data_IF_962368902312
#
_entry.id   IF_962368902312
#
_cell.length_a   1.000
_cell.length_b   1.000
_cell.length_c   1.000
_cell.angle_alpha   90.00
_cell.angle_beta   90.00
_cell.angle_gamma   90.00
#
_symmetry.space_group_name_H-M   'P 1'
#
loop_
_entity.id
_entity.type
_entity.pdbx_description
1 polymer ?
#
# COMPACT_ATOMS: atom_id res chain seq x y z
N UNK A 1 13.45 -7.66 -23.52
CA UNK A 1 12.52 -8.95 -24.06
C UNK A 1 13.42 -10.29 -24.31
N UNK A 2 12.75 -11.37 -23.73
CA UNK A 2 13.61 -12.71 -24.24
C UNK A 2 13.26 -12.83 -25.28
N UNK A 3 13.80 -13.62 -26.59
CA UNK A 3 13.94 -13.72 -27.64
C UNK A 3 13.29 -15.29 -27.45
N UNK A 4 12.23 -15.67 -28.59
CA UNK A 4 11.85 -17.20 -28.18
C UNK A 4 12.79 -18.35 -28.46
N UNK A 5 14.15 -18.29 -28.54
CA UNK A 5 15.18 -18.62 -28.59
C UNK A 5 15.86 -18.98 -26.88
N UNK A 6 15.50 -18.09 -26.17
CA UNK A 6 16.05 -18.03 -24.74
C UNK A 6 14.81 -18.47 -24.10
N UNK A 7 13.54 -19.08 -24.38
CA UNK A 7 12.56 -19.65 -23.81
C UNK A 7 13.06 -21.58 -23.95
N UNK A 8 13.15 -21.77 -22.04
CA UNK A 8 13.84 -22.81 -21.22
C UNK A 8 12.89 -24.59 -21.69
N UNK A 9 11.49 -24.17 -21.44
CA UNK A 9 10.73 -25.43 -21.54
C UNK A 9 9.52 -24.93 -22.80
N UNK A 10 9.61 -25.02 -23.57
CA UNK A 10 8.26 -24.66 -24.59
C UNK A 10 6.96 -25.37 -24.30
N UNK A 11 6.93 -26.02 -23.69
CA UNK A 11 5.60 -27.12 -23.21
C UNK A 11 5.14 -26.31 -22.30
N UNK A 12 5.59 -25.71 -21.33
CA UNK A 12 4.58 -24.96 -19.91
C UNK A 12 5.17 -23.73 -20.29
N UNK A 13 4.58 -22.92 -21.31
CA UNK A 13 4.63 -21.61 -21.62
C UNK A 13 3.58 -20.48 -20.42
N UNK A 14 3.92 -20.04 -19.79
CA UNK A 14 2.59 -18.85 -19.31
C UNK A 14 1.89 -18.84 -19.91
N UNK A 15 0.34 -19.67 -20.07
CA UNK A 15 -0.73 -18.00 -20.11
C UNK A 15 -1.75 -18.07 -19.31
N UNK A 16 -2.50 -17.30 -19.72
CA UNK A 16 -3.63 -17.02 -18.63
C UNK A 16 -4.56 -17.95 -19.35
N UNK A 17 -4.93 -18.69 -18.08
CA UNK A 17 -6.69 -19.43 -18.32
C UNK A 17 -7.60 -18.72 -17.28
N UNK A 18 -7.50 -18.35 -16.06
CA UNK A 18 -8.62 -18.03 -15.62
C UNK A 18 -8.29 -16.22 -15.34
N UNK A 19 -8.52 -15.97 -14.10
CA UNK A 19 -8.50 -14.57 -14.13
C UNK A 19 -7.25 -13.94 -13.32
N UNK A 20 -6.50 -12.98 -13.52
CA UNK A 20 -5.16 -12.59 -13.24
C UNK A 20 -4.73 -11.08 -12.88
N UNK A 21 -4.01 -10.98 -12.38
CA UNK A 21 -3.25 -9.40 -11.72
C UNK A 21 -2.02 -9.49 -12.38
N UNK A 22 -1.85 -7.67 -12.79
CA UNK A 22 -0.74 -7.94 -13.12
C UNK A 22 -0.12 -6.74 -12.34
N UNK A 23 1.19 -6.64 -12.73
CA UNK A 23 2.16 -5.78 -12.12
C UNK A 23 3.50 -5.18 -12.73
N UNK A 24 3.36 -3.70 -12.55
CA UNK A 24 4.01 -2.94 -13.77
C UNK A 24 5.60 -2.77 -13.38
N UNK A 25 6.08 -3.31 -14.71
CA UNK A 25 7.44 -2.86 -14.60
C UNK A 25 8.68 -2.21 -13.67
N UNK A 26 7.65 -0.66 -13.70
CA UNK A 26 8.81 0.03 -12.80
C UNK A 26 8.53 -0.40 -11.45
N UNK A 27 7.91 -1.49 -10.90
CA UNK A 27 7.79 -1.91 -9.60
C UNK A 27 9.44 -2.28 -9.48
N UNK A 28 10.04 -2.61 -10.49
CA UNK A 28 11.40 -3.28 -10.24
C UNK A 28 12.44 -1.85 -10.92
N UNK A 29 12.34 -1.31 -11.97
CA UNK A 29 12.98 -1.12 -12.97
C UNK A 29 12.71 0.60 -12.52
N UNK A 30 11.68 0.92 -11.94
CA UNK A 30 11.30 2.52 -11.02
C UNK A 30 12.66 2.73 -9.95
N UNK A 31 12.77 1.80 -9.20
CA UNK A 31 13.20 1.96 -7.78
C UNK A 31 12.14 1.80 -7.11
N UNK A 32 10.99 1.39 -6.97
CA UNK A 32 9.80 1.46 -5.99
C UNK A 32 10.31 0.54 -4.67
N UNK A 33 10.91 -0.80 -5.56
CA UNK A 33 11.64 -1.92 -4.31
C UNK A 33 12.43 -1.70 -3.40
N UNK A 34 13.29 -0.49 -4.02
CA UNK A 34 14.73 -0.15 -3.23
C UNK A 34 14.56 -0.08 -1.47
N UNK A 35 13.79 0.88 -1.46
CA UNK A 35 13.47 1.29 -0.28
C UNK A 35 12.33 0.43 0.95
N UNK A 36 12.36 -0.90 0.17
CA UNK A 36 11.24 -1.69 0.72
C UNK A 36 11.94 -2.87 1.74
N UNK A 37 11.33 -2.89 2.26
CA UNK A 37 11.89 -3.91 3.56
C UNK A 37 11.42 -6.13 3.09
N UNK A 38 11.49 -6.43 3.49
CA UNK A 38 11.19 -7.88 2.85
C UNK A 38 9.45 -7.93 2.98
N UNK A 39 9.03 -7.80 4.21
CA UNK A 39 7.79 -7.94 4.88
C UNK A 39 6.85 -6.88 3.84
N UNK A 40 7.28 -5.64 3.68
CA UNK A 40 6.87 -5.10 2.90
C UNK A 40 6.67 -5.09 0.89
N UNK A 41 7.76 -5.99 0.45
CA UNK A 41 7.54 -6.40 -0.64
C UNK A 41 6.67 -7.71 -0.58
N UNK A 42 6.64 -8.30 0.26
CA UNK A 42 5.63 -9.84 0.45
C UNK A 42 4.20 -9.50 0.69
N UNK A 43 4.29 -8.13 1.29
CA UNK A 43 2.63 -7.43 1.42
C UNK A 43 2.01 -6.91 -0.30
N UNK A 44 3.10 -6.28 -0.48
CA UNK A 44 2.75 -5.24 -1.59
C UNK A 44 2.59 -6.23 -2.82
N UNK A 45 3.26 -7.29 -3.00
CA UNK A 45 3.51 -8.82 -4.15
C UNK A 45 1.35 -9.11 -3.73
N UNK A 46 1.35 -9.92 -2.31
CA UNK A 46 0.21 -10.22 -1.98
C UNK A 46 -1.31 -9.36 -2.87
N UNK A 47 -1.00 -7.87 -2.27
CA UNK A 47 -2.15 -7.40 -2.30
C UNK A 47 -2.37 -7.45 -4.17
N UNK A 48 -1.26 -6.93 -4.66
CA UNK A 48 -0.74 -7.08 -6.19
C UNK A 48 -2.31 -8.39 -6.95
N UNK A 49 -1.54 -9.51 -6.50
CA UNK A 49 -1.74 -10.75 -6.52
C UNK A 49 -3.37 -11.24 -6.33
N UNK A 50 -4.12 -10.64 -5.51
CA UNK A 50 -5.13 -11.11 -5.20
C UNK A 50 -6.36 -10.23 -5.38
N UNK A 51 -6.09 -8.84 -5.90
CA UNK A 51 -7.08 -7.56 -6.60
C UNK A 51 -7.57 -7.91 -7.36
N UNK A 52 -8.49 -7.16 -7.49
CA UNK A 52 -9.16 -7.30 -8.84
C UNK A 52 -8.85 -6.29 -9.73
N UNK A 53 -9.74 -5.69 -11.18
CA UNK A 53 -9.14 -4.43 -12.14
C UNK A 53 -8.72 -3.29 -11.55
N UNK A 54 -9.52 -3.18 -10.73
CA UNK A 54 -9.34 -1.62 -9.66
C UNK A 54 -8.29 -1.40 -8.82
N UNK A 55 -7.99 -2.66 -8.84
CA UNK A 55 -6.63 -2.74 -7.12
C UNK A 55 -7.08 -2.95 -5.83
N UNK A 56 -8.95 -3.63 -6.08
CA UNK A 56 -9.54 -3.65 -4.43
C UNK A 56 -9.52 -4.62 -4.48
N UNK A 57 -9.08 -4.97 -3.27
CA UNK A 57 -9.80 -6.47 -2.52
C UNK A 57 -9.87 -5.99 -1.03
N UNK A 58 -10.34 -7.13 0.21
CA UNK A 58 -10.33 -7.35 1.14
C UNK A 58 -10.08 -8.56 1.96
N UNK A 59 -9.11 -8.30 2.79
CA UNK A 59 -8.59 -9.39 3.29
C UNK A 59 -8.24 -9.31 5.10
N UNK A 60 -8.73 -9.91 6.02
CA UNK A 60 -8.82 -10.11 7.52
C UNK A 60 -7.23 -10.08 7.81
N UNK A 61 -6.70 -9.35 8.73
CA UNK A 61 -5.35 -9.27 9.07
C UNK A 61 -4.93 -10.70 10.02
N UNK A 62 -5.83 -11.47 10.00
CA UNK A 62 -5.78 -12.98 10.24
C UNK A 62 -4.90 -13.97 9.17
N UNK A 63 -5.82 -13.93 8.30
CA UNK A 63 -5.65 -14.68 6.79
C UNK A 63 -4.32 -13.82 6.16
N UNK A 64 -4.20 -12.47 6.27
CA UNK A 64 -2.61 -12.22 5.38
C UNK A 64 -1.47 -12.67 5.90
N UNK A 65 -1.62 -12.85 7.53
CA UNK A 65 -0.51 -13.03 8.62
C UNK A 65 -0.12 -14.69 8.30
N UNK A 66 -1.47 -15.39 8.17
CA UNK A 66 -1.24 -17.03 7.82
C UNK A 66 -0.66 -17.52 6.37
N UNK A 67 -1.41 -16.73 5.54
CA UNK A 67 -0.57 -16.58 4.19
C UNK A 67 0.79 -16.50 3.86
N UNK A 68 0.76 -15.41 4.60
CA UNK A 68 1.93 -14.82 4.22
C UNK A 68 3.36 -15.32 5.27
N UNK A 69 2.69 -15.87 6.59
CA UNK A 69 3.65 -16.52 7.50
C UNK A 69 4.34 -14.93 8.40
N UNK A 70 3.55 -14.17 8.38
CA UNK A 70 4.21 -12.98 9.50
C UNK A 70 3.12 -12.75 10.64
N UNK A 71 3.81 -12.25 11.58
CA UNK A 71 2.58 -11.50 12.72
C UNK A 71 2.12 -10.32 12.43
N UNK A 72 1.37 -9.93 13.55
CA UNK A 72 -0.03 -9.30 12.78
C UNK A 72 1.27 -7.72 13.56
N UNK A 73 1.76 -7.65 14.21
CA UNK A 73 2.77 -6.28 14.15
C UNK A 73 3.26 -5.88 13.02
N UNK A 74 3.95 -7.20 12.42
CA UNK A 74 4.90 -7.18 11.34
C UNK A 74 3.91 -6.38 10.49
N UNK A 75 3.18 -7.08 9.57
CA UNK A 75 1.86 -6.63 9.18
C UNK A 75 1.74 -5.49 9.21
N UNK A 76 0.84 -4.51 10.27
CA UNK A 76 0.63 -3.28 11.19
C UNK A 76 1.81 -2.58 10.23
N UNK A 77 3.47 -2.98 10.53
CA UNK A 77 4.15 -1.97 9.98
C UNK A 77 4.25 -2.43 8.43
N UNK A 78 4.58 -3.26 7.86
CA UNK A 78 4.49 -3.14 6.44
C UNK A 78 3.45 -2.38 6.13
N UNK A 79 1.52 -2.56 6.22
CA UNK A 79 0.89 -1.93 5.79
C UNK A 79 1.38 -0.07 5.86
N UNK A 80 1.69 0.29 7.20
CA UNK A 80 1.73 1.30 7.03
C UNK A 80 2.86 2.12 6.42
N UNK A 81 4.07 1.29 6.24
CA UNK A 81 5.04 1.93 5.02
C UNK A 81 4.82 1.81 4.23
N UNK A 82 3.96 0.70 3.50
CA UNK A 82 3.41 0.95 2.04
C UNK A 82 2.37 2.46 1.90
N UNK A 83 1.57 2.75 3.09
CA UNK A 83 0.81 3.66 2.36
C UNK A 83 1.45 4.67 2.18
N UNK A 84 2.48 5.10 3.31
CA UNK A 84 3.56 6.32 3.46
C UNK A 84 4.37 6.37 1.88
N UNK A 85 4.05 5.30 1.34
CA UNK A 85 4.85 5.44 0.09
C UNK A 85 4.28 5.73 -1.63
N UNK A 86 2.34 5.94 -0.92
CA UNK A 86 1.94 5.53 -1.54
C UNK A 86 1.43 4.97 -2.75
N UNK A 87 1.52 3.77 -2.17
CA UNK A 87 1.81 2.46 -3.45
C UNK A 87 0.22 1.53 -2.76
N UNK A 88 -0.08 1.42 -1.66
CA UNK A 88 -1.25 1.23 -1.46
C UNK A 88 -2.09 2.28 -0.61
N UNK A 89 -3.73 2.12 -0.61
CA UNK A 89 -4.43 2.67 0.52
C UNK A 89 -5.06 1.33 1.15
N UNK A 90 -5.82 1.93 1.87
CA UNK A 90 -6.20 0.81 3.45
C UNK A 90 -7.58 1.53 4.19
N UNK A 91 -8.90 0.93 4.03
CA UNK A 91 -9.79 1.57 4.66
C UNK A 91 -10.16 0.10 5.38
N UNK A 92 -10.11 -0.22 6.42
CA UNK A 92 -10.82 -1.75 7.31
C UNK A 92 -11.72 -1.83 6.41
N UNK A 93 -12.45 -2.95 6.29
CA UNK A 93 -11.31 -3.83 5.62
C UNK A 93 -10.74 -4.08 4.34
N UNK A 94 -10.79 -3.15 3.66
CA UNK A 94 -10.34 -2.63 1.69
C UNK A 94 -9.11 -2.47 1.60
N UNK A 95 -8.45 -2.82 1.26
CA UNK A 95 -6.96 -2.77 0.74
C UNK A 95 -7.37 -2.14 -0.69
N UNK A 96 -6.62 -1.11 -1.38
CA UNK A 96 -6.35 -0.83 -2.93
C UNK A 96 -5.10 -0.62 -3.42
N UNK A 97 -4.30 -1.40 -4.21
CA UNK A 97 -3.42 -1.03 -5.29
C UNK A 97 -3.59 0.29 -5.85
N UNK A 98 -2.43 1.05 -5.34
CA UNK A 98 -2.78 2.24 -6.59
C UNK A 98 -1.92 2.09 -7.70
N UNK A 99 -1.94 3.25 -8.51
CA UNK A 99 -1.16 3.26 -9.70
C UNK A 99 -0.06 3.71 -8.94
N UNK A 100 1.21 3.75 -9.42
CA UNK A 100 2.70 4.01 -9.36
C UNK A 100 2.81 5.37 -9.40
N UNK A 101 3.43 6.26 -8.34
CA UNK A 101 3.83 7.29 -8.75
C UNK A 101 4.90 7.79 -9.74
N UNK A 102 4.80 8.65 -10.32
CA UNK A 102 5.77 9.04 -11.39
C UNK A 102 7.59 8.53 -10.95
N UNK A 103 7.83 8.63 -9.61
CA UNK A 103 9.31 8.10 -8.95
C UNK A 103 8.77 7.91 -7.47
N UNK A 104 9.19 7.08 -7.00
CA UNK A 104 9.24 6.21 -5.76
C UNK A 104 9.19 7.81 -4.45
N UNK A 105 8.18 7.55 -3.77
CA UNK A 105 7.83 8.82 -2.63
C UNK A 105 8.84 8.80 -1.06
N UNK A 106 9.52 9.05 -0.97
CA UNK A 106 10.09 8.81 -0.05
C UNK A 106 8.51 8.87 1.71
N UNK A 107 9.49 8.24 2.38
CA UNK A 107 7.83 8.42 3.78
C UNK A 107 8.56 9.73 4.26
N UNK A 108 7.25 10.14 5.23
CA UNK A 108 7.71 11.16 5.83
C UNK A 108 9.12 11.09 6.87
N UNK A 109 9.34 12.38 7.20
CA UNK A 109 10.30 12.48 8.15
C UNK A 109 9.57 12.27 9.81
N UNK A 110 10.16 12.26 10.67
CA UNK A 110 10.00 12.57 12.15
C UNK A 110 9.45 13.97 12.19
N UNK A 111 9.93 14.51 11.52
CA UNK A 111 9.23 16.00 11.85
C UNK A 111 8.56 16.65 11.60
N UNK A 112 8.22 15.85 9.54
CA UNK A 112 7.06 16.35 9.15
C UNK A 112 5.80 15.82 9.39
N UNK A 113 5.97 14.17 10.07
CA UNK A 113 4.54 13.94 10.95
C UNK A 113 4.68 14.53 12.37
N UNK A 114 5.25 15.24 12.93
CA UNK A 114 5.34 15.57 14.01
C UNK A 114 4.24 17.41 13.78
N UNK A 115 5.05 18.14 12.74
CA UNK A 115 4.28 19.19 12.31
C UNK A 115 2.83 18.76 11.95
N UNK A 116 2.22 17.69 11.07
CA UNK A 116 0.81 17.70 10.62
C UNK A 116 0.29 16.98 11.56
N UNK A 117 0.69 16.32 12.90
CA UNK A 117 -0.23 16.19 13.80
C UNK A 117 -0.17 17.50 14.90
N UNK A 118 0.65 18.64 14.77
CA UNK A 118 0.49 19.63 15.09
C UNK A 118 -0.68 20.49 14.38
N UNK A 119 -0.65 20.50 13.40
CA UNK A 119 -1.66 21.54 12.77
C UNK A 119 -2.73 20.87 12.86
N UNK A 120 -3.13 19.25 12.62
CA UNK A 120 -4.08 18.65 12.70
C UNK A 120 -4.79 19.00 14.57
N UNK A 121 -3.96 18.61 15.35
CA UNK A 121 -4.14 19.56 16.67
C UNK A 121 -4.52 20.86 16.84
N UNK A 122 -4.24 21.80 16.29
CA UNK A 122 -4.83 23.02 16.16
C UNK A 122 -6.11 23.17 15.28
N UNK A 123 -5.85 22.68 14.28
CA UNK A 123 -7.45 22.49 13.17
C UNK A 123 -8.40 22.30 14.57
N UNK A 124 -8.30 20.65 15.05
CA UNK A 124 -9.65 20.75 16.15
C UNK A 124 -9.58 21.51 17.62
N UNK A 125 -8.92 22.45 17.74
CA UNK A 125 -8.78 23.40 18.69
C UNK A 125 -9.53 24.19 18.40
N UNK A 126 -9.21 25.04 16.84
CA UNK A 126 -10.42 25.78 16.31
C UNK A 126 -11.59 25.34 15.99
N UNK A 127 -11.80 24.42 16.08
CA UNK A 127 -13.18 23.51 15.87
C UNK A 127 -13.99 23.27 16.85
N UNK A 128 -13.29 23.18 18.40
CA UNK A 128 -14.03 23.33 19.34
C UNK A 128 -14.60 24.60 19.96
N UNK A 129 -13.62 25.71 19.56
CA UNK A 129 -13.69 26.81 20.43
C UNK A 129 -15.04 27.93 19.23
N UNK A 130 -15.15 27.07 17.98
CA UNK A 130 -15.91 27.64 17.46
C UNK A 130 -17.45 27.37 17.90
N UNK A 131 -17.19 25.81 17.98
CA UNK A 131 -19.05 25.29 18.60
C UNK A 131 -19.34 25.98 20.12
N UNK A 132 -18.32 25.95 20.61
CA UNK A 132 -18.62 26.40 22.16
C UNK A 132 -18.54 28.16 22.05
N UNK A 133 -18.06 28.84 21.06
CA UNK A 133 -18.78 30.07 20.70
C UNK A 133 -19.76 30.09 20.56
N UNK A 134 -20.34 29.19 19.32
CA UNK A 134 -21.83 29.01 19.15
C UNK A 134 -22.92 28.63 19.99
N UNK A 135 -22.36 27.54 20.99
CA UNK A 135 -23.44 27.08 22.42
C UNK A 135 -23.74 28.02 23.08
N UNK A 136 -23.03 29.28 23.55
CA UNK A 136 -23.29 30.26 24.15
C UNK A 136 -23.83 31.72 24.00
N UNK A 137 -24.38 31.55 22.85
CA UNK A 137 -24.76 32.27 21.57
C UNK A 137 -26.15 32.11 21.66
N UNK A 138 -27.67 32.68 23.05
CA UNK A 138 -28.56 32.77 23.00
C UNK A 138 -28.98 33.80 22.13
#
# INVERSE_FOLDING_TARGET
MADKKNIIDHKRLRKITNSFSWIDHRTITGGFLDDLNTVQILLYFFLVAVCDRHGVSFYHDDRICRLLKIDLSGLGEAREGLIQRSLIAYRYPVYQVLALPVKPVAPPTKEQLEEEQRKKGLYYIQKIKQVASRGFKN
#
